data_IF_905582330312
#
_entry.id   IF_905582330312
#
_cell.length_a   1.000
_cell.length_b   1.000
_cell.length_c   1.000
_cell.angle_alpha   90.00
_cell.angle_beta   90.00
_cell.angle_gamma   90.00
#
_symmetry.space_group_name_H-M   'P 1'
#
loop_
_entity.id
_entity.type
_entity.pdbx_description
1 polymer ?
#
# COMPACT_ATOMS: atom_id res chain seq x y z
N UNK A 1 52.99 -13.00 25.96
CA UNK A 1 50.99 -12.85 24.90
C UNK A 1 51.73 -12.09 24.25
N UNK A 2 52.06 -12.04 22.54
CA UNK A 2 52.50 -11.14 21.68
C UNK A 2 50.96 -10.66 21.35
N UNK A 3 51.00 -8.94 21.06
CA UNK A 3 49.99 -8.63 20.26
C UNK A 3 49.90 -8.67 19.13
N UNK A 4 48.78 -9.50 18.46
CA UNK A 4 48.26 -9.84 16.57
C UNK A 4 47.93 -8.22 16.63
N UNK A 5 49.13 -7.63 15.58
CA UNK A 5 48.62 -6.45 15.13
C UNK A 5 47.59 -6.96 13.68
N UNK A 6 46.43 -5.48 13.24
CA UNK A 6 45.31 -5.77 12.56
C UNK A 6 46.11 -5.92 11.28
N UNK A 7 45.50 -6.48 10.38
CA UNK A 7 45.92 -6.86 8.39
C UNK A 7 45.52 -5.58 8.02
N UNK A 8 46.00 -5.11 6.85
CA UNK A 8 46.44 -3.81 6.01
C UNK A 8 44.92 -4.65 4.67
N UNK A 9 43.48 -3.45 4.54
CA UNK A 9 42.78 -3.42 3.92
C UNK A 9 43.14 -2.88 2.39
N UNK A 10 43.86 -3.98 1.50
CA UNK A 10 44.24 -2.76 0.41
C UNK A 10 42.82 -2.30 0.02
N UNK A 11 42.90 -1.12 -0.89
CA UNK A 11 42.09 -0.63 -1.66
C UNK A 11 42.30 -1.19 -2.87
N UNK A 12 40.69 -1.35 -4.11
CA UNK A 12 40.90 -1.47 -5.06
C UNK A 12 41.09 -0.43 -6.23
N UNK A 13 42.02 -0.64 -6.60
CA UNK A 13 41.92 0.60 -8.17
C UNK A 13 40.42 1.10 -8.35
N UNK A 14 40.09 2.27 -8.98
CA UNK A 14 39.39 3.01 -10.06
C UNK A 14 39.57 2.63 -11.21
N UNK A 15 38.46 2.45 -11.55
CA UNK A 15 38.35 2.40 -13.29
C UNK A 15 37.93 3.74 -13.95
N UNK A 16 38.42 3.88 -14.91
CA UNK A 16 38.43 5.36 -15.43
C UNK A 16 36.99 4.98 -16.30
N UNK A 17 36.17 6.19 -16.00
CA UNK A 17 34.73 6.83 -16.69
C UNK A 17 35.19 6.72 -18.40
N UNK A 18 34.12 6.03 -19.29
CA UNK A 18 34.36 5.94 -20.80
C UNK A 18 33.23 7.08 -20.73
N UNK A 19 33.39 8.14 -21.34
CA UNK A 19 32.66 9.57 -21.68
C UNK A 19 32.76 8.79 -23.34
N UNK A 20 31.86 8.41 -23.64
CA UNK A 20 31.51 8.48 -25.27
C UNK A 20 30.55 9.41 -26.10
N UNK A 21 30.63 10.31 -26.07
CA UNK A 21 29.89 11.57 -26.98
C UNK A 21 29.58 10.89 -28.48
N UNK A 22 28.12 11.24 -28.37
CA UNK A 22 27.40 10.97 -30.20
C UNK A 22 26.80 12.72 -30.04
N UNK A 23 27.46 13.34 -30.96
CA UNK A 23 26.84 14.28 -31.65
C UNK A 23 25.63 14.32 -32.53
N UNK A 24 24.82 14.75 -32.76
CA UNK A 24 24.46 15.92 -33.79
C UNK A 24 23.29 14.33 -35.27
N UNK A 25 22.40 14.78 -35.06
CA UNK A 25 21.99 14.86 -36.66
C UNK A 25 20.02 15.64 -36.23
N UNK A 26 19.97 16.74 -36.68
CA UNK A 26 19.22 17.76 -36.81
C UNK A 26 19.36 17.72 -38.30
N UNK A 27 17.61 17.00 -38.87
CA UNK A 27 17.36 17.29 -39.92
C UNK A 27 15.95 17.34 -40.49
N UNK A 28 15.66 17.84 -41.16
CA UNK A 28 14.76 18.95 -40.94
C UNK A 28 13.40 18.18 -42.39
N UNK A 29 12.24 17.90 -42.52
CA UNK A 29 11.62 17.04 -43.69
C UNK A 29 10.15 17.25 -42.98
N UNK A 30 9.82 18.41 -44.01
CA UNK A 30 8.01 18.73 -44.69
C UNK A 30 6.93 19.03 -43.88
N UNK A 31 6.39 20.00 -43.64
CA UNK A 31 5.21 20.25 -43.69
C UNK A 31 4.39 19.17 -44.63
N UNK A 32 3.20 18.62 -44.32
CA UNK A 32 2.68 17.66 -45.21
C UNK A 32 1.01 17.98 -44.70
N UNK A 33 0.11 18.51 -45.71
CA UNK A 33 -0.95 18.76 -45.62
C UNK A 33 -2.00 17.37 -45.14
N UNK A 34 -2.73 17.67 -43.34
CA UNK A 34 -2.86 16.61 -43.23
C UNK A 34 -4.40 17.71 -43.73
N UNK A 35 -5.37 16.32 -44.40
CA UNK A 35 -6.49 16.80 -45.08
C UNK A 35 -7.58 15.47 -43.63
N UNK A 36 -8.78 16.70 -43.48
CA UNK A 36 -9.68 16.27 -42.84
C UNK A 36 -10.29 14.99 -42.32
N UNK A 37 -9.49 13.88 -41.84
CA UNK A 37 -10.16 12.18 -41.85
C UNK A 37 -11.79 12.99 -41.30
N UNK A 38 -12.49 12.23 -41.60
CA UNK A 38 -14.26 11.73 -40.91
C UNK A 38 -13.98 10.99 -39.53
N UNK A 39 -14.93 11.17 -38.59
CA UNK A 39 -14.63 11.23 -37.37
C UNK A 39 -14.88 9.84 -37.47
N UNK A 40 -13.85 8.91 -36.80
CA UNK A 40 -14.38 7.00 -37.06
C UNK A 40 -15.42 6.68 -35.79
N UNK A 41 -16.00 5.66 -36.44
CA UNK A 41 -17.42 5.16 -35.75
C UNK A 41 -17.04 4.85 -34.20
N UNK A 42 -17.96 5.26 -33.83
CA UNK A 42 -18.06 5.15 -31.82
C UNK A 42 -17.87 3.64 -32.11
N UNK A 43 -17.22 3.12 -31.38
CA UNK A 43 -16.48 1.87 -30.98
C UNK A 43 -17.43 1.45 -30.13
N UNK A 44 -18.48 0.59 -30.27
CA UNK A 44 -19.65 0.07 -29.34
C UNK A 44 -18.99 -0.59 -28.10
N UNK A 45 -19.18 0.47 -27.21
CA UNK A 45 -17.83 -0.22 -25.86
C UNK A 45 -18.55 -1.79 -25.06
N UNK A 46 -17.96 -2.84 -25.83
CA UNK A 46 -18.28 -4.24 -25.37
C UNK A 46 -18.36 -4.17 -23.82
N UNK A 47 -19.58 -4.98 -23.03
CA UNK A 47 -19.52 -5.23 -21.65
C UNK A 47 -18.75 -5.91 -21.36
N UNK A 48 -17.68 -5.92 -21.10
CA UNK A 48 -16.92 -7.16 -20.75
C UNK A 48 -17.55 -8.15 -19.89
N UNK A 49 -17.77 -9.66 -19.88
CA UNK A 49 -18.44 -10.75 -18.90
C UNK A 49 -17.73 -10.51 -18.18
N UNK A 50 -18.07 -10.32 -16.91
CA UNK A 50 -17.16 -10.21 -15.31
C UNK A 50 -16.94 -11.81 -15.27
N UNK A 51 -15.78 -12.66 -14.67
CA UNK A 51 -15.21 -13.54 -14.55
C UNK A 51 -16.38 -14.22 -13.55
N UNK A 52 -16.79 -15.57 -12.86
CA UNK A 52 -17.84 -16.23 -12.09
C UNK A 52 -16.95 -15.62 -10.11
N UNK A 53 -15.46 -15.34 -10.33
CA UNK A 53 -14.58 -15.07 -9.59
C UNK A 53 -14.77 -13.77 -9.35
N UNK A 54 -15.01 -12.86 -10.13
CA UNK A 54 -15.77 -11.30 -9.76
C UNK A 54 -16.97 -11.37 -9.28
N UNK A 55 -18.12 -12.23 -9.80
CA UNK A 55 -19.23 -12.32 -9.12
C UNK A 55 -19.39 -12.62 -8.13
N UNK A 56 -19.07 -13.80 -7.70
CA UNK A 56 -18.41 -14.01 -6.14
C UNK A 56 -17.82 -12.98 -4.96
N UNK A 57 -17.11 -12.61 -5.70
CA UNK A 57 -16.30 -11.83 -4.26
C UNK A 57 -17.33 -10.47 -4.12
N UNK A 58 -18.27 -10.11 -5.33
CA UNK A 58 -19.21 -9.46 -5.37
C UNK A 58 -20.41 -9.60 -4.17
N UNK A 59 -21.17 -10.48 -4.53
CA UNK A 59 -22.21 -11.70 -4.07
C UNK A 59 -21.75 -11.36 -2.51
N UNK A 60 -20.63 -12.55 -2.58
CA UNK A 60 -20.17 -13.37 -0.87
C UNK A 60 -19.26 -12.66 -0.22
N UNK A 61 -19.31 -11.22 -0.63
CA UNK A 61 -18.06 -10.32 0.06
C UNK A 61 -16.65 -11.61 0.42
N UNK A 62 -16.62 -12.56 -0.42
CA UNK A 62 -15.54 -13.51 0.45
C UNK A 62 -14.26 -13.60 -0.85
N UNK A 63 -13.05 -13.39 -0.66
CA UNK A 63 -12.40 -13.82 -1.67
C UNK A 63 -11.70 -15.47 -1.73
N UNK A 64 -11.65 -16.04 -2.75
CA UNK A 64 -11.61 -17.35 -2.55
C UNK A 64 -10.53 -17.73 -2.36
N UNK A 65 -9.55 -17.10 -2.36
CA UNK A 65 -8.01 -17.61 -2.12
C UNK A 65 -7.21 -16.73 -0.99
N UNK A 66 -8.28 -15.95 -0.07
CA UNK A 66 -7.60 -15.22 1.06
C UNK A 66 -8.35 -16.82 1.76
N UNK A 67 -7.11 -16.39 3.02
CA UNK A 67 -6.74 -18.08 4.26
C UNK A 67 -7.68 -16.87 5.01
N UNK A 68 -8.24 -16.02 5.33
CA UNK A 68 -9.45 -15.05 6.29
C UNK A 68 -10.14 -14.06 5.78
N UNK A 69 -11.46 -14.02 5.70
CA UNK A 69 -12.09 -12.65 6.01
C UNK A 69 -12.21 -11.93 6.98
N UNK A 70 -11.52 -10.69 7.10
CA UNK A 70 -11.58 -9.62 8.45
C UNK A 70 -12.55 -7.90 7.92
N UNK A 71 -13.37 -8.11 8.68
CA UNK A 71 -14.28 -6.60 8.93
C UNK A 71 -13.33 -5.33 9.41
N UNK A 72 -13.37 -4.79 8.58
CA UNK A 72 -12.52 -3.39 8.83
C UNK A 72 -13.42 -2.31 9.35
N UNK A 73 -13.29 -1.84 10.59
CA UNK A 73 -14.26 -0.17 11.10
C UNK A 73 -13.53 0.60 11.42
N UNK A 74 -14.76 1.61 11.04
CA UNK A 74 -13.67 3.19 11.27
C UNK A 74 -14.63 3.47 12.26
N UNK A 75 -14.76 3.68 13.28
CA UNK A 75 -16.10 4.10 14.45
C UNK A 75 -14.77 5.70 14.96
N UNK A 76 -15.86 7.00 14.05
CA UNK A 76 -15.65 8.13 14.41
C UNK A 76 -16.12 8.01 16.08
N UNK A 77 -15.09 7.97 16.70
CA UNK A 77 -15.29 9.06 18.30
C UNK A 77 -14.96 10.34 18.12
N UNK A 78 -16.55 10.98 18.48
CA UNK A 78 -16.85 12.53 18.39
C UNK A 78 -18.18 12.47 19.33
N UNK A 79 -16.85 12.96 20.90
CA UNK A 79 -17.50 13.80 22.12
C UNK A 79 -17.27 15.29 21.47
N UNK A 80 -18.80 15.98 21.91
CA UNK A 80 -18.83 17.53 21.09
C UNK A 80 -17.37 18.45 22.05
N UNK A 81 -16.87 17.90 22.71
CA UNK A 81 -15.89 18.74 23.33
C UNK A 81 -14.95 18.17 22.88
N UNK A 82 -14.48 17.04 22.54
CA UNK A 82 -13.41 16.63 21.99
C UNK A 82 -13.49 17.32 20.21
N UNK A 83 -14.42 17.62 19.53
CA UNK A 83 -14.73 18.17 18.65
C UNK A 83 -14.15 19.74 18.39
N UNK A 84 -14.92 20.92 19.45
CA UNK A 84 -14.36 21.43 20.17
C UNK A 84 -12.99 22.04 19.74
N UNK A 85 -12.28 20.98 20.47
CA UNK A 85 -10.85 21.25 20.45
C UNK A 85 -9.82 20.88 19.63
N UNK A 86 -10.47 19.82 18.67
CA UNK A 86 -10.01 19.30 17.37
C UNK A 86 -9.78 20.55 16.67
N UNK A 87 -10.83 21.44 16.39
CA UNK A 87 -11.18 22.72 15.72
C UNK A 87 -9.98 23.74 15.94
N UNK A 88 -9.81 23.85 17.08
CA UNK A 88 -9.13 24.69 17.76
C UNK A 88 -7.78 24.89 17.35
N UNK A 89 -7.32 23.12 18.03
CA UNK A 89 -6.24 22.62 17.47
C UNK A 89 -5.83 22.19 15.89
N UNK A 90 -6.76 22.32 14.89
CA UNK A 90 -6.44 22.18 13.47
C UNK A 90 -6.50 23.54 12.88
N UNK A 91 -6.89 24.65 13.29
CA UNK A 91 -6.50 25.79 12.97
C UNK A 91 -4.68 26.11 12.71
N UNK A 92 -4.02 26.07 13.91
CA UNK A 92 -3.09 26.66 13.57
C UNK A 92 -2.38 25.19 12.40
N UNK A 93 -2.54 24.09 13.14
CA UNK A 93 -1.44 22.84 12.23
C UNK A 93 -2.10 23.04 10.66
N UNK A 94 -3.36 23.33 10.72
CA UNK A 94 -3.50 23.82 9.49
C UNK A 94 -3.33 24.86 8.46
N UNK A 95 -2.62 25.91 9.24
CA UNK A 95 -2.13 27.19 8.54
C UNK A 95 -0.77 26.86 8.62
N UNK A 96 -0.19 25.70 9.12
CA UNK A 96 1.60 25.09 9.74
C UNK A 96 1.78 24.51 8.35
N UNK A 97 0.90 23.77 7.82
CA UNK A 97 0.52 22.16 6.44
C UNK A 97 0.14 23.39 5.69
N UNK A 98 -0.54 24.56 5.43
CA UNK A 98 -0.86 24.63 4.28
C UNK A 98 -0.07 25.10 3.28
N UNK A 99 0.94 25.60 3.11
CA UNK A 99 2.17 24.85 2.15
C UNK A 99 2.69 24.34 2.29
N UNK A 100 2.80 22.95 2.40
CA UNK A 100 2.86 21.42 1.80
C UNK A 100 1.92 21.22 1.61
N UNK A 101 0.15 20.93 1.67
CA UNK A 101 -0.69 20.95 1.10
C UNK A 101 -0.80 21.62 -0.20
N UNK A 102 -0.66 22.81 0.00
CA UNK A 102 -0.11 23.67 -1.94
C UNK A 102 0.57 22.82 -2.34
N UNK A 103 2.08 22.55 -1.83
CA UNK A 103 3.04 21.99 -2.52
C UNK A 103 2.65 20.71 -3.38
N UNK A 104 1.90 19.83 -2.35
CA UNK A 104 0.86 18.66 -2.43
C UNK A 104 0.09 18.54 -3.82
N UNK A 105 -0.51 19.41 -4.11
CA UNK A 105 -2.03 19.97 -5.27
C UNK A 105 -0.85 20.24 -6.24
N UNK A 106 -0.04 20.80 -6.72
CA UNK A 106 0.89 21.15 -7.50
C UNK A 106 1.56 19.82 -7.76
N UNK A 107 2.14 19.33 -6.93
CA UNK A 107 2.92 17.86 -7.32
C UNK A 107 1.13 17.20 -7.70
N UNK A 108 0.20 16.75 -7.57
CA UNK A 108 -0.35 16.08 -7.99
C UNK A 108 -1.26 16.69 -9.36
N UNK A 109 -1.23 17.74 -9.64
CA UNK A 109 -1.25 18.61 -10.74
C UNK A 109 -0.34 18.44 -12.09
N UNK A 110 1.00 18.10 -11.42
CA UNK A 110 2.28 17.47 -12.26
C UNK A 110 1.98 16.18 -12.53
N UNK A 111 1.49 15.64 -11.73
CA UNK A 111 1.87 13.87 -11.63
C UNK A 111 0.85 13.61 -12.01
N UNK A 112 -0.49 14.08 -11.95
CA UNK A 112 -1.63 13.35 -12.47
C UNK A 112 -1.85 13.30 -14.31
N UNK A 113 -1.11 14.13 -14.94
CA UNK A 113 -1.39 14.28 -16.75
C UNK A 113 0.00 12.83 -17.03
N UNK A 114 0.84 12.66 -16.05
CA UNK A 114 1.46 11.82 -16.35
C UNK A 114 1.30 10.45 -16.14
N UNK A 115 0.12 9.93 -15.34
CA UNK A 115 -0.52 9.15 -14.41
C UNK A 115 -1.76 8.54 -15.67
N UNK A 116 -2.41 9.86 -16.29
CA UNK A 116 -3.06 9.48 -17.62
C UNK A 116 -2.06 8.48 -18.67
N UNK A 117 -1.12 9.28 -18.63
CA UNK A 117 0.00 9.03 -20.09
C UNK A 117 0.80 7.51 -20.07
N UNK A 118 1.27 7.60 -19.14
CA UNK A 118 2.28 6.76 -18.39
C UNK A 118 2.37 5.55 -16.89
N UNK A 119 1.04 5.11 -17.07
CA UNK A 119 0.64 4.87 -15.53
C UNK A 119 1.64 3.34 -14.99
N UNK A 120 1.50 2.54 -16.29
CA UNK A 120 2.49 1.61 -15.76
C UNK A 120 4.08 1.79 -15.34
N UNK A 121 4.66 2.42 -15.92
CA UNK A 121 5.89 3.16 -15.87
C UNK A 121 6.24 3.96 -14.50
N UNK A 122 5.21 4.50 -14.52
CA UNK A 122 5.25 5.51 -12.78
C UNK A 122 4.86 4.05 -12.13
N UNK A 123 4.29 2.96 -11.84
CA UNK A 123 4.43 2.19 -10.59
C UNK A 123 5.39 1.33 -10.98
N UNK A 124 5.71 1.04 -12.05
CA UNK A 124 7.24 0.51 -12.36
C UNK A 124 8.81 1.11 -11.13
N UNK A 125 8.54 2.53 -11.56
CA UNK A 125 9.60 3.69 -10.52
C UNK A 125 9.49 3.73 -9.53
N UNK A 126 7.71 3.53 -8.94
CA UNK A 126 7.55 3.06 -7.80
C UNK A 126 7.21 1.27 -6.97
N UNK A 127 8.67 0.57 -8.11
CA UNK A 127 8.77 -0.61 -7.65
C UNK A 127 7.22 -1.12 -7.60
N UNK A 128 6.62 -1.04 -8.09
CA UNK A 128 4.88 -1.98 -8.26
C UNK A 128 4.44 -2.31 -8.93
N UNK A 129 3.61 -3.56 -9.04
CA UNK A 129 3.49 -4.10 -10.83
C UNK A 129 2.17 -4.04 -10.67
N UNK A 130 1.21 -3.71 -11.89
CA UNK A 130 0.20 -4.14 -11.74
C UNK A 130 0.04 -6.19 -11.83
N UNK A 131 -0.77 -6.82 -10.71
CA UNK A 131 -1.21 -7.69 -10.22
C UNK A 131 -2.72 -7.94 -9.92
N UNK A 132 -3.33 -9.07 -10.62
CA UNK A 132 -4.57 -9.58 -10.40
C UNK A 132 -4.80 -10.05 -8.78
N UNK A 133 -5.50 -9.11 -8.15
CA UNK A 133 -5.85 -9.16 -6.83
C UNK A 133 -6.78 -11.15 -6.92
N UNK A 134 -7.22 -11.37 -8.26
CA UNK A 134 -8.11 -13.10 -7.71
C UNK A 134 -7.05 -14.07 -7.62
N UNK A 135 -5.26 -13.68 -7.81
CA UNK A 135 -4.24 -14.64 -7.98
C UNK A 135 -3.08 -14.22 -6.40
N UNK A 136 -3.78 -13.86 -5.22
CA UNK A 136 -2.90 -13.35 -3.88
C UNK A 136 -1.14 -14.13 -3.95
N UNK A 137 -1.28 -15.28 -4.71
CA UNK A 137 -0.12 -16.26 -4.03
C UNK A 137 1.59 -15.39 -4.48
N UNK A 138 1.16 -14.12 -4.82
CA UNK A 138 2.68 -13.10 -5.14
C UNK A 138 2.67 -12.59 -3.97
N UNK A 139 1.97 -12.44 -3.15
CA UNK A 139 1.68 -11.41 -2.03
C UNK A 139 2.28 -12.98 -0.84
N UNK A 140 2.50 -14.04 -0.68
CA UNK A 140 3.30 -14.63 -0.08
C UNK A 140 4.44 -14.51 -0.05
N UNK A 141 5.62 -14.79 1.06
CA UNK A 141 6.86 -14.97 1.15
C UNK A 141 7.04 -15.70 0.06
N UNK A 142 8.44 -16.26 -0.61
CA UNK A 142 8.58 -16.87 -0.89
C UNK A 142 9.43 -18.45 0.30
N UNK A 143 8.80 -19.48 -0.41
CA UNK A 143 9.12 -20.76 0.70
C UNK A 143 10.56 -21.10 0.91
N UNK A 144 11.52 -20.31 0.56
CA UNK A 144 12.60 -20.47 1.72
C UNK A 144 13.17 -19.95 2.13
N UNK A 145 12.98 -20.63 3.84
CA UNK A 145 13.77 -20.58 4.59
C UNK A 145 13.35 -19.57 5.90
N UNK A 146 12.72 -18.78 5.38
CA UNK A 146 12.51 -17.58 7.17
C UNK A 146 11.50 -18.14 7.42
N UNK A 147 11.80 -18.60 8.56
CA UNK A 147 10.88 -19.02 10.08
C UNK A 147 10.05 -17.40 10.27
N UNK A 148 8.85 -17.59 9.92
CA UNK A 148 7.82 -16.22 10.30
C UNK A 148 7.55 -16.81 11.88
N UNK A 149 8.06 -15.23 12.67
CA UNK A 149 7.64 -15.29 14.22
C UNK A 149 6.48 -14.78 14.30
N UNK A 150 5.34 -15.17 13.06
CA UNK A 150 3.86 -14.59 12.98
C UNK A 150 3.17 -15.89 13.23
N UNK A 151 2.22 -16.01 14.34
CA UNK A 151 1.65 -16.73 14.58
C UNK A 151 0.52 -17.67 13.55
N UNK A 152 0.51 -18.91 13.01
CA UNK A 152 -0.16 -19.76 12.53
C UNK A 152 -1.49 -19.16 11.98
N UNK A 153 -2.34 -18.90 12.97
CA UNK A 153 -3.60 -18.13 12.76
C UNK A 153 -3.34 -16.43 11.79
N UNK A 154 -2.45 -15.90 11.73
CA UNK A 154 -2.37 -14.85 11.36
C UNK A 154 -1.28 -15.10 9.59
N UNK A 155 -0.93 -16.36 9.52
CA UNK A 155 -0.51 -16.89 7.82
C UNK A 155 -1.14 -16.92 6.67
N UNK A 156 -0.94 -16.42 5.43
CA UNK A 156 -1.61 -16.42 4.16
C UNK A 156 -2.13 -14.35 3.82
N UNK A 157 -2.86 -14.88 3.21
CA UNK A 157 -3.43 -14.02 2.70
C UNK A 157 -4.77 -13.39 3.37
N UNK A 158 -5.42 -12.28 3.80
CA UNK A 158 -6.52 -11.94 4.60
C UNK A 158 -7.03 -10.99 3.69
N UNK A 159 -8.36 -11.00 2.81
CA UNK A 159 -9.18 -10.35 2.56
C UNK A 159 -9.74 -9.16 3.61
N UNK A 160 -9.39 -7.94 3.27
CA UNK A 160 -10.40 -6.76 4.07
C UNK A 160 -11.51 -6.54 3.54
N UNK A 161 -12.50 -6.65 4.10
CA UNK A 161 -14.20 -6.34 4.11
C UNK A 161 -13.95 -4.42 3.88
N UNK A 162 -14.46 -3.98 3.78
CA UNK A 162 -15.53 -2.03 4.21
C UNK A 162 -13.78 -1.60 4.32
N UNK A 163 -12.79 -1.80 3.81
CA UNK A 163 -11.68 -1.23 4.08
C UNK A 163 -11.91 0.46 3.44
N UNK A 164 -11.79 1.50 4.16
CA UNK A 164 -11.66 2.66 3.57
C UNK A 164 -10.48 3.42 2.85
N UNK A 165 -9.55 2.36 2.74
CA UNK A 165 -8.47 3.03 2.22
C UNK A 165 -8.21 2.27 0.53
N UNK A 166 -9.00 1.72 -0.19
CA UNK A 166 -9.29 1.13 -1.40
C UNK A 166 -7.69 0.23 -1.21
N UNK A 167 -7.16 -0.71 -0.24
CA UNK A 167 -7.11 -1.80 -0.26
C UNK A 167 -7.77 -3.04 0.01
N UNK A 168 -7.91 -4.37 -0.91
CA UNK A 168 -8.39 -5.43 -0.45
C UNK A 168 -7.98 -6.83 -0.12
N UNK A 169 -6.44 -6.71 -0.03
CA UNK A 169 -5.79 -7.51 0.16
C UNK A 169 -4.79 -7.62 1.74
N UNK A 170 -4.09 -8.19 2.14
CA UNK A 170 -2.91 -7.77 2.89
C UNK A 170 -2.34 -9.26 3.50
N UNK A 171 -0.94 -9.41 3.58
CA UNK A 171 -0.47 -10.30 4.34
C UNK A 171 0.07 -10.25 5.26
N UNK A 172 0.06 -10.33 6.60
CA UNK A 172 0.73 -10.53 7.68
C UNK A 172 2.15 -10.99 8.11
N UNK A 173 2.55 -12.36 6.87
CA UNK A 173 3.68 -12.85 7.05
C UNK A 173 4.95 -12.14 7.02
N UNK A 174 4.34 -10.52 6.50
CA UNK A 174 5.52 -9.74 6.35
C UNK A 174 5.74 -8.89 7.26
N UNK A 175 5.32 -9.01 8.41
CA UNK A 175 5.24 -8.03 9.61
C UNK A 175 6.26 -8.40 10.66
N UNK A 176 6.96 -8.22 11.74
CA UNK A 176 7.49 -8.64 12.44
C UNK A 176 5.88 -8.79 13.59
N UNK A 177 6.05 -9.98 14.32
CA UNK A 177 5.40 -10.36 15.65
C UNK A 177 6.05 -10.05 16.96
N UNK A 178 5.27 -9.22 17.78
CA UNK A 178 5.81 -8.87 18.88
C UNK A 178 5.18 -10.09 19.83
N UNK A 179 5.59 -11.14 20.22
CA UNK A 179 4.88 -12.12 21.16
C UNK A 179 4.32 -11.23 22.95
N UNK A 180 5.09 -10.85 23.45
CA UNK A 180 4.71 -9.91 24.55
C UNK A 180 3.61 -9.35 24.81
N UNK A 181 3.43 -8.21 23.55
CA UNK A 181 2.63 -7.24 23.32
C UNK A 181 1.45 -7.58 22.52
N UNK A 182 1.33 -8.93 22.61
CA UNK A 182 0.23 -9.19 21.04
C UNK A 182 -0.01 -8.32 19.81
N UNK A 183 1.09 -7.98 19.24
CA UNK A 183 1.32 -7.01 18.64
C UNK A 183 1.90 -7.65 17.14
N UNK A 184 1.15 -6.94 16.28
CA UNK A 184 1.80 -7.37 14.97
C UNK A 184 2.56 -6.09 14.30
N UNK A 185 3.50 -5.71 14.03
CA UNK A 185 3.91 -4.54 13.52
C UNK A 185 4.05 -5.06 11.88
N UNK A 186 3.48 -3.99 10.75
CA UNK A 186 3.40 -4.29 9.72
C UNK A 186 3.35 -3.11 9.03
N UNK A 187 5.01 -3.10 8.13
CA UNK A 187 5.25 -2.37 7.32
C UNK A 187 4.67 -2.42 6.33
N UNK A 188 3.82 -0.86 6.13
CA UNK A 188 3.09 -0.60 4.25
C UNK A 188 3.80 -0.38 3.39
N UNK A 189 5.05 0.03 3.76
CA UNK A 189 6.42 0.67 2.59
C UNK A 189 6.71 -1.08 2.11
N UNK A 190 6.64 -1.77 2.62
CA UNK A 190 7.27 -3.11 2.01
C UNK A 190 6.42 -3.81 0.82
N UNK A 191 6.73 -3.92 -0.25
CA UNK A 191 5.84 -4.38 -1.79
C UNK A 191 5.39 -5.58 -1.31
N UNK A 192 4.31 -5.97 -2.01
CA UNK A 192 3.29 -7.12 -1.59
C UNK A 192 2.82 -7.10 -0.26
N UNK A 193 3.00 -6.42 0.58
CA UNK A 193 2.60 -6.40 2.10
C UNK A 193 0.94 -5.99 1.75
N UNK A 194 0.18 -4.63 0.91
CA UNK A 194 -0.89 -4.90 0.88
C UNK A 194 -1.53 -4.60 -0.64
N UNK A 195 -2.58 -5.63 -0.91
CA UNK A 195 -3.05 -5.18 -2.65
C UNK A 195 -3.67 -3.89 -2.77
N UNK A 196 -3.78 -3.04 -3.98
CA UNK A 196 -4.11 -1.75 -3.96
C UNK A 196 -4.80 -1.93 -5.24
N UNK A 197 -6.10 -0.91 -5.10
CA UNK A 197 -6.87 -0.69 -6.69
C UNK A 197 -5.99 0.01 -6.91
N UNK A 198 -6.10 -0.23 -8.44
CA UNK A 198 -5.36 0.56 -9.64
C UNK A 198 -6.09 1.34 -9.35
N UNK A 199 -5.92 2.74 -9.15
CA UNK A 199 -6.47 4.48 -8.95
C UNK A 199 -5.21 5.10 -8.38
N UNK A 200 -5.46 6.43 -9.07
CA UNK A 200 -5.03 7.52 -9.09
C UNK A 200 -3.80 8.21 -7.77
N UNK A 201 -5.37 8.54 -6.89
CA UNK A 201 -5.30 8.22 -4.97
C UNK A 201 -4.79 7.45 -4.50
N UNK A 202 -4.71 5.91 -5.15
CA UNK A 202 -4.06 5.17 -4.09
C UNK A 202 -2.63 5.11 -4.68
N UNK A 203 -2.26 5.33 -5.75
CA UNK A 203 -0.70 5.86 -6.59
C UNK A 203 -0.09 6.34 -5.80
N UNK A 204 -1.37 7.95 -5.54
CA UNK A 204 -0.36 8.92 -4.75
C UNK A 204 -0.37 8.56 -3.11
N UNK A 205 -1.39 7.74 -2.60
CA UNK A 205 -1.11 7.24 -0.98
C UNK A 205 0.46 6.41 -1.16
N UNK A 206 0.51 5.25 -2.02
CA UNK A 206 1.84 4.50 -2.00
C UNK A 206 3.00 5.16 -1.96
N UNK A 207 2.95 6.06 -2.86
CA UNK A 207 4.26 7.19 -2.61
C UNK A 207 3.99 7.64 -1.49
N UNK A 208 3.12 8.30 -1.08
CA UNK A 208 3.36 8.98 0.64
C UNK A 208 3.57 7.77 1.47
N UNK A 209 3.02 6.43 1.55
CA UNK A 209 3.66 5.59 2.27
C UNK A 209 5.30 5.57 2.05
N UNK A 210 5.57 5.57 0.95
CA UNK A 210 7.30 4.97 0.94
C UNK A 210 7.78 6.12 1.45
N UNK A 211 7.57 7.04 1.14
CA UNK A 211 8.26 8.59 1.74
C UNK A 211 8.36 8.45 3.11
N UNK A 212 7.02 8.47 3.64
CA UNK A 212 7.00 8.29 5.32
C UNK A 212 7.23 7.11 5.94
N UNK A 213 6.94 6.07 5.18
CA UNK A 213 7.92 4.95 5.85
C UNK A 213 6.96 4.60 7.10
N UNK A 214 5.81 4.40 6.71
CA UNK A 214 4.51 4.52 7.89
C UNK A 214 4.39 2.71 7.92
N UNK A 215 4.47 2.46 9.43
CA UNK A 215 3.83 1.24 9.80
C UNK A 215 2.44 1.28 10.66
N UNK A 216 1.67 0.18 10.22
CA UNK A 216 0.63 -0.47 10.75
C UNK A 216 0.81 -0.82 12.32
N UNK A 217 0.32 -0.76 13.89
CA UNK A 217 0.61 -1.88 14.78
C UNK A 217 -0.91 -2.51 14.92
N UNK A 218 -0.67 -3.62 14.76
CA UNK A 218 -2.13 -4.80 15.01
C UNK A 218 -1.76 -5.29 16.50
N UNK A 219 -2.64 -4.08 17.52
CA UNK A 219 -2.73 -5.20 18.79
C UNK A 219 -3.75 -5.87 19.12
N UNK A 220 -3.49 -7.38 19.09
CA UNK A 220 -4.54 -8.46 18.89
C UNK A 220 -5.14 -8.39 20.32
N UNK A 221 -6.55 -8.82 20.20
CA UNK A 221 -7.06 -9.23 21.99
C UNK A 221 -7.40 -11.14 21.35
N UNK A 222 -6.91 -12.20 22.22
CA UNK A 222 -7.66 -12.98 22.36
C UNK A 222 -8.77 -13.33 23.17
N UNK A 223 -9.86 -14.25 22.49
CA UNK A 223 -10.57 -14.85 23.05
C UNK A 223 -10.57 -15.49 24.08
N UNK A 224 -11.11 -16.33 24.87
CA UNK A 224 -10.90 -17.35 25.36
C UNK A 224 -10.72 -18.88 25.50
N UNK A 225 -10.71 -18.84 24.30
CA UNK A 225 -10.52 -20.01 23.89
C UNK A 225 -8.46 -19.89 23.00
N UNK A 226 -8.07 -18.79 23.26
CA UNK A 226 -6.90 -17.97 22.62
C UNK A 226 -6.55 -17.77 21.40
N UNK A 227 -7.74 -17.67 20.43
CA UNK A 227 -7.49 -17.39 19.25
C UNK A 227 -7.94 -15.79 19.11
N UNK A 228 -6.94 -15.21 18.07
CA UNK A 228 -7.00 -13.54 17.86
C UNK A 228 -7.96 -13.46 16.61
N UNK A 229 -9.15 -13.28 17.23
CA UNK A 229 -9.93 -12.90 16.84
C UNK A 229 -10.52 -11.18 16.61
N UNK A 230 -10.01 -10.56 17.39
CA UNK A 230 -9.78 -8.94 17.17
C UNK A 230 -8.39 -8.73 16.98
N UNK A 231 -8.49 -7.45 16.45
CA UNK A 231 -7.38 -5.98 16.59
C UNK A 231 -7.63 -5.04 16.59
N UNK A 232 -7.16 -4.00 17.06
CA UNK A 232 -6.92 -2.71 17.25
C UNK A 232 -5.70 -2.12 16.23
N UNK A 233 -5.87 -1.62 15.00
CA UNK A 233 -5.03 -0.86 13.73
C UNK A 233 -4.41 0.39 14.02
N UNK A 234 -3.19 0.50 14.81
CA UNK A 234 -2.82 2.01 15.14
C UNK A 234 -1.43 2.48 14.10
N UNK A 235 -1.98 3.54 13.42
CA UNK A 235 -0.88 4.07 12.20
C UNK A 235 0.21 4.64 12.82
N UNK A 236 1.49 3.99 12.54
CA UNK A 236 2.67 4.46 13.70
C UNK A 236 3.43 5.32 12.21
N UNK A 237 3.99 6.70 12.22
CA UNK A 237 4.73 7.31 11.63
C UNK A 237 5.89 7.98 11.92
N UNK A 238 6.74 7.45 11.68
CA UNK A 238 8.30 7.44 12.40
C UNK A 238 8.11 6.98 13.77
N UNK A 239 8.45 8.19 14.58
CA UNK A 239 8.71 7.70 16.03
C UNK A 239 7.07 7.89 16.86
N UNK A 240 6.20 8.12 16.07
CA UNK A 240 4.61 9.11 16.34
C UNK A 240 3.68 8.14 16.00
N UNK A 241 3.03 7.48 16.93
CA UNK A 241 1.90 6.75 17.30
C UNK A 241 0.50 7.50 16.95
N UNK A 242 -0.07 7.57 16.10
CA UNK A 242 -1.35 8.09 15.69
C UNK A 242 -2.37 7.50 16.83
N UNK A 243 -3.16 8.74 18.17
CA UNK A 243 -3.96 8.40 18.77
C UNK A 243 -5.04 8.04 18.61
N UNK A 244 -5.77 6.97 19.14
CA UNK A 244 -6.92 6.24 18.46
C UNK A 244 -8.28 7.34 18.76
N UNK A 245 -7.86 8.06 19.69
CA UNK A 245 -8.39 9.43 19.64
C UNK A 245 -9.03 10.08 18.06
N UNK A 246 -7.92 10.14 17.29
CA UNK A 246 -8.01 10.82 15.75
C UNK A 246 -8.43 9.20 14.65
N UNK A 247 -7.93 8.48 14.85
CA UNK A 247 -8.10 7.61 14.25
C UNK A 247 -8.47 6.05 14.71
N UNK A 248 -9.48 5.25 14.76
CA UNK A 248 -9.90 3.98 15.33
C UNK A 248 -10.33 2.99 14.29
N UNK A 249 -9.38 2.32 13.63
CA UNK A 249 -9.64 1.09 13.10
C UNK A 249 -9.35 -0.19 14.18
N UNK A 250 -10.77 -0.93 13.85
CA UNK A 250 -10.86 -2.17 14.24
C UNK A 250 -10.88 -3.17 13.11
N UNK A 251 -10.35 -4.43 13.38
CA UNK A 251 -10.27 -5.00 12.36
C UNK A 251 -10.93 -6.66 13.40
N UNK A 252 -11.74 -7.29 12.48
CA UNK A 252 -12.56 -8.72 13.13
C UNK A 252 -12.46 -9.34 12.34
N UNK A 253 -12.23 -11.03 13.09
CA UNK A 253 -12.42 -11.65 11.80
C UNK A 253 -13.69 -12.29 11.94
N UNK A 254 -14.05 -12.61 10.44
CA UNK A 254 -15.54 -12.89 10.24
C UNK A 254 -15.79 -14.50 9.29
N UNK A 255 -14.56 -14.94 9.34
CA UNK A 255 -14.22 -16.17 8.54
C UNK A 255 -15.01 -17.28 8.68
N UNK A 256 -16.07 -17.34 10.04
CA UNK A 256 -17.11 -18.28 10.82
C UNK A 256 -18.18 -17.68 10.49
N UNK A 257 -18.65 -16.29 10.64
CA UNK A 257 -19.67 -15.52 10.57
C UNK A 257 -20.41 -16.21 8.85
N UNK A 258 -19.58 -16.34 7.93
CA UNK A 258 -20.04 -16.07 6.60
C UNK A 258 -19.65 -17.77 6.10
N UNK A 259 -19.39 -18.73 6.34
CA UNK A 259 -19.06 -20.25 6.27
C UNK A 259 -20.63 -21.25 6.24
N UNK A 260 -21.74 -20.34 7.22
CA UNK A 260 -22.61 -20.61 7.41
C UNK A 260 -23.12 -21.13 8.86
N UNK A 261 -23.56 -20.11 9.49
CA UNK A 261 -25.13 -20.36 10.21
C UNK A 261 -26.26 -20.76 9.59
#
# INVERSE_FOLDING_TARGET
GAAEAPPDLAEPPLQPAVEAAVEVAAEAVAAKDVEAAEPAPVAQRQKTSRSPGQEALRTDQKHPNAVLNVVSTLKPRGTWCGLVCRILLAIPVLAVLLPVILLKVVILLLVLPLWCLARRSLLRCVGEEARSNFEPAYMLPSSSGLSTSVPDQLRGVFYMRNNPMDDDLVCMERGTWDEGGMKLHLPVYIARTWSFKEKFITFALLVAVRLLRYRYVCDFTRDGSGNLNEATIRLRLFCFTVPLSILHFGMTDVSKDKDGS
#
